data_IF_255128350631
#
_entry.id   IF_255128350631
#
_cell.length_a   1.000
_cell.length_b   1.000
_cell.length_c   1.000
_cell.angle_alpha   90.00
_cell.angle_beta   90.00
_cell.angle_gamma   90.00
#
_symmetry.space_group_name_H-M   'P 1'
#
loop_
_entity.id
_entity.type
_entity.pdbx_description
1 polymer ?
#
# COMPACT_ATOMS: atom_id res chain seq x y z
N UNK A 1 -4.90 6.48 14.03
CA UNK A 1 -3.34 6.34 12.68
C UNK A 1 -2.49 7.16 13.91
N UNK A 2 -1.14 6.68 14.27
CA UNK A 2 -0.33 6.97 14.87
C UNK A 2 0.81 8.10 13.16
N UNK A 3 0.91 9.01 12.98
CA UNK A 3 2.10 10.09 12.32
C UNK A 3 3.31 9.37 12.82
N UNK A 4 3.70 8.89 11.86
CA UNK A 4 5.38 8.21 11.61
C UNK A 4 6.01 9.54 10.79
N UNK A 5 7.27 10.35 11.58
CA UNK A 5 7.48 11.40 10.92
C UNK A 5 9.07 10.75 11.20
N UNK A 6 10.19 11.09 10.75
CA UNK A 6 11.73 10.61 10.86
C UNK A 6 12.32 12.19 9.70
N UNK A 7 13.55 12.31 9.65
CA UNK A 7 14.20 13.25 9.33
C UNK A 7 15.08 12.23 8.16
N UNK A 8 15.37 11.07 8.76
CA UNK A 8 15.82 10.18 8.00
C UNK A 8 15.11 9.05 7.17
N UNK A 9 15.92 7.85 6.97
CA UNK A 9 15.52 6.92 6.43
C UNK A 9 14.38 6.21 7.17
N UNK A 10 12.83 5.97 6.69
CA UNK A 10 11.94 5.01 7.51
C UNK A 10 11.87 3.50 6.29
N UNK A 11 12.14 2.48 7.60
CA UNK A 11 11.45 1.20 6.43
C UNK A 11 10.97 0.61 7.56
N UNK A 12 9.51 1.40 8.13
CA UNK A 12 8.19 0.63 8.53
C UNK A 12 8.22 -0.84 8.10
N UNK A 13 7.42 -1.75 8.82
CA UNK A 13 7.18 -2.90 8.49
C UNK A 13 5.82 -3.21 9.55
N UNK A 14 4.84 -3.87 8.64
CA UNK A 14 3.28 -3.68 9.09
C UNK A 14 2.62 -5.31 9.20
N UNK A 15 2.26 -5.85 9.76
CA UNK A 15 1.84 -7.03 9.66
C UNK A 15 0.28 -7.38 10.26
N UNK A 16 -0.78 -7.20 9.55
CA UNK A 16 -2.18 -7.32 10.06
C UNK A 16 -2.81 -9.06 9.10
N UNK A 17 -3.18 -10.08 10.24
CA UNK A 17 -3.91 -11.30 10.21
C UNK A 17 -5.25 -11.11 10.79
N UNK A 18 -6.38 -11.59 10.64
CA UNK A 18 -7.53 -11.72 11.41
C UNK A 18 -8.75 -12.12 10.10
N UNK A 19 -9.29 -13.17 10.91
CA UNK A 19 -10.18 -14.22 10.62
C UNK A 19 -11.65 -12.94 9.51
N UNK A 20 -11.33 -11.25 10.30
CA UNK A 20 -12.72 -11.14 9.57
C UNK A 20 -12.25 -9.64 9.34
N UNK A 21 -12.60 -8.56 9.36
CA UNK A 21 -12.47 -7.55 8.63
C UNK A 21 -11.78 -7.00 9.28
N UNK A 22 -10.47 -6.47 8.03
CA UNK A 22 -8.94 -5.77 8.78
C UNK A 22 -9.26 -3.77 8.41
N UNK A 23 -9.28 -3.45 8.69
CA UNK A 23 -9.39 -1.99 8.01
C UNK A 23 -7.91 -1.12 8.72
N UNK A 24 -6.74 -1.47 8.32
CA UNK A 24 -5.58 -0.56 9.13
C UNK A 24 -5.30 0.22 8.18
N UNK A 25 -5.08 1.37 8.96
CA UNK A 25 -4.75 2.96 8.29
C UNK A 25 -3.18 3.22 8.48
N UNK A 26 -2.38 3.72 7.78
CA UNK A 26 -1.08 4.07 8.13
C UNK A 26 -0.28 5.28 7.16
N UNK A 27 0.54 5.81 7.73
CA UNK A 27 0.74 7.24 7.17
C UNK A 27 2.16 7.32 7.72
N UNK A 28 2.83 8.02 6.57
CA UNK A 28 4.43 8.04 6.92
C UNK A 28 5.20 9.10 6.04
N UNK A 29 6.13 9.57 6.62
CA UNK A 29 6.45 11.18 6.27
C UNK A 29 8.06 10.92 6.49
N UNK A 30 9.20 11.10 5.70
CA UNK A 30 10.48 11.47 5.73
C UNK A 30 11.24 12.54 4.67
N UNK A 31 12.27 13.52 5.12
CA UNK A 31 12.83 13.89 4.21
C UNK A 31 13.81 13.15 3.35
N UNK A 32 14.38 11.79 3.19
CA UNK A 32 14.77 11.03 2.66
C UNK A 32 14.63 10.02 1.73
N UNK A 33 14.27 8.82 2.67
CA UNK A 33 14.16 7.97 1.79
C UNK A 33 12.97 6.97 2.94
N UNK A 34 11.41 6.42 2.36
CA UNK A 34 10.71 5.63 3.21
C UNK A 34 10.19 4.30 2.12
N UNK A 35 10.76 3.42 2.66
CA UNK A 35 10.93 1.96 2.14
C UNK A 35 9.39 1.07 3.08
N UNK A 36 8.50 1.40 2.98
CA UNK A 36 7.79 0.37 4.17
C UNK A 36 7.19 -0.49 3.44
N UNK A 37 7.32 -1.40 4.03
CA UNK A 37 7.03 -2.85 3.88
C UNK A 37 5.14 -3.17 4.69
N UNK A 38 4.09 -3.64 3.89
CA UNK A 38 3.24 -3.69 4.48
C UNK A 38 2.55 -5.16 3.65
N UNK A 39 2.00 -6.45 5.09
CA UNK A 39 1.22 -7.88 4.50
C UNK A 39 -0.03 -7.45 5.22
N UNK A 40 -0.99 -8.01 4.61
CA UNK A 40 -2.57 -7.98 4.89
C UNK A 40 -3.24 -9.28 4.57
N UNK A 41 -3.48 -9.94 5.80
CA UNK A 41 -4.24 -11.15 5.25
C UNK A 41 -5.89 -10.95 5.77
N UNK A 42 -7.06 -11.73 5.62
CA UNK A 42 -8.19 -11.95 5.88
C UNK A 42 -8.81 -12.82 5.63
N UNK A 43 -9.51 -13.67 6.10
CA UNK A 43 -10.78 -14.45 5.38
C UNK A 43 -11.82 -13.85 4.69
N UNK A 44 -12.17 -12.41 5.41
CA UNK A 44 -13.36 -11.51 5.14
C UNK A 44 -13.07 -10.61 4.15
N UNK A 45 -12.39 -9.58 4.71
CA UNK A 45 -12.21 -8.25 4.07
C UNK A 45 -10.94 -7.45 4.33
N UNK A 46 -10.41 -7.10 3.49
CA UNK A 46 -9.24 -5.84 3.42
C UNK A 46 -9.45 -4.73 2.99
N UNK A 47 -9.54 -3.83 4.08
CA UNK A 47 -9.51 -2.54 3.83
C UNK A 47 -8.55 -1.64 4.10
N UNK A 48 -7.29 -1.62 3.27
CA UNK A 48 -6.22 -1.07 3.80
C UNK A 48 -5.85 0.56 3.41
N UNK A 49 -5.41 1.05 3.96
CA UNK A 49 -5.31 2.72 3.54
C UNK A 49 -4.24 3.35 3.98
N UNK A 50 -3.67 3.31 3.24
CA UNK A 50 -1.90 3.68 3.12
C UNK A 50 -1.77 5.46 2.68
N UNK A 51 -1.08 6.47 2.93
CA UNK A 51 -0.57 7.54 2.80
C UNK A 51 0.53 7.42 3.04
N UNK A 52 1.78 7.92 2.10
CA UNK A 52 3.47 8.02 2.10
C UNK A 52 3.74 8.85 1.12
N UNK A 53 4.88 10.08 2.15
CA UNK A 53 4.85 11.48 1.59
C UNK A 53 6.61 11.09 1.99
N UNK A 54 8.06 11.29 0.67
CA UNK A 54 9.10 11.68 0.70
C UNK A 54 9.36 12.71 -0.34
N UNK A 55 10.49 13.32 0.32
CA UNK A 55 11.24 14.64 -0.57
C UNK A 55 12.16 13.46 -1.90
N UNK A 56 13.15 12.84 -0.57
CA UNK A 56 13.95 12.27 -2.25
C UNK A 56 13.15 10.84 -2.69
N UNK A 57 13.37 9.60 -1.39
CA UNK A 57 12.58 8.78 -2.44
C UNK A 57 11.33 7.70 -1.72
N UNK A 58 10.75 7.26 -2.02
CA UNK A 58 9.97 6.28 -2.08
C UNK A 58 9.36 4.86 -2.35
N UNK A 59 10.00 3.76 -2.01
CA UNK A 59 9.61 2.55 -2.41
C UNK A 59 8.92 1.82 -1.82
N UNK A 60 7.72 1.91 -1.67
CA UNK A 60 6.62 1.16 -0.85
C UNK A 60 6.16 -0.51 -1.21
N UNK A 61 6.30 -1.27 -0.56
CA UNK A 61 5.95 -2.67 -0.76
C UNK A 61 4.51 -3.13 -0.02
N UNK A 62 3.80 -3.69 -0.72
CA UNK A 62 2.40 -4.50 0.01
C UNK A 62 2.01 -5.62 -0.92
N UNK A 63 1.54 -6.14 0.04
CA UNK A 63 1.04 -7.08 0.07
C UNK A 63 -0.38 -7.81 0.69
N UNK A 64 -1.50 -8.02 -0.27
CA UNK A 64 -3.01 -8.22 0.55
C UNK A 64 -3.33 -9.20 -0.22
N UNK A 65 -3.99 -10.33 0.38
CA UNK A 65 -4.64 -11.34 0.37
C UNK A 65 -6.03 -11.48 1.28
N UNK A 66 -7.04 -11.87 0.50
CA UNK A 66 -8.44 -11.97 1.01
C UNK A 66 -9.19 -13.30 0.24
N UNK A 67 -9.88 -13.94 1.14
CA UNK A 67 -10.97 -14.79 0.66
C UNK A 67 -12.42 -14.20 -0.40
N UNK A 68 -12.59 -13.58 0.47
CA UNK A 68 -13.80 -12.79 -0.23
C UNK A 68 -13.51 -11.37 -0.64
N UNK A 69 -13.37 -10.29 0.12
CA UNK A 69 -13.03 -8.74 -0.31
C UNK A 69 -11.43 -8.23 0.17
N UNK A 70 -11.14 -7.13 -1.57
CA UNK A 70 -10.11 -6.54 -1.36
C UNK A 70 -10.29 -5.15 -1.78
N UNK A 71 -10.34 -4.25 -1.28
CA UNK A 71 -10.26 -2.29 -1.13
C UNK A 71 -9.64 -1.60 -0.78
N UNK A 72 -8.29 -1.98 -1.42
CA UNK A 72 -6.66 -1.19 -0.99
C UNK A 72 -6.83 0.19 -1.60
N UNK A 73 -6.42 1.12 -0.73
CA UNK A 73 -6.73 2.71 -0.81
C UNK A 73 -4.52 3.20 -0.71
N UNK A 74 -4.17 3.22 -1.75
CA UNK A 74 -2.92 3.63 -1.92
C UNK A 74 -2.67 5.31 -1.90
N UNK A 75 -2.11 6.29 -1.46
CA UNK A 75 -1.45 7.67 -1.94
C UNK A 75 0.26 7.81 -1.70
N UNK A 76 0.69 8.32 -2.88
CA UNK A 76 1.87 8.19 -2.33
C UNK A 76 2.40 9.53 -3.41
N UNK A 77 3.45 10.10 -2.43
CA UNK A 77 3.44 11.26 -2.95
C UNK A 77 5.55 11.22 -3.09
N UNK A 78 6.03 11.54 -4.01
CA UNK A 78 7.45 12.14 -3.82
C UNK A 78 8.33 13.26 -4.67
N UNK A 79 9.19 14.02 -3.82
CA UNK A 79 9.59 14.45 -5.29
C UNK A 79 10.77 14.70 -5.87
N UNK A 80 11.77 13.76 -5.75
CA UNK A 80 12.52 12.77 -6.57
C UNK A 80 12.10 11.52 -7.03
N UNK A 81 12.06 10.80 -6.40
CA UNK A 81 11.83 9.06 -7.20
C UNK A 81 10.49 8.44 -6.29
N UNK A 82 9.89 7.54 -7.21
CA UNK A 82 8.90 6.92 -6.35
C UNK A 82 9.05 5.42 -7.21
N UNK A 83 9.01 4.42 -6.56
CA UNK A 83 8.95 3.18 -7.08
C UNK A 83 8.17 2.52 -6.31
N UNK A 84 6.38 2.05 -6.20
CA UNK A 84 5.70 1.37 -5.71
C UNK A 84 5.65 0.13 -6.33
N UNK A 85 5.25 -1.03 -5.24
CA UNK A 85 5.33 -2.49 -5.77
C UNK A 85 3.93 -2.70 -5.09
N UNK A 86 3.09 -3.40 -5.26
CA UNK A 86 1.86 -4.05 -4.69
C UNK A 86 1.41 -5.10 -5.28
N UNK A 87 1.02 -6.27 -4.40
CA UNK A 87 0.16 -7.67 -5.23
C UNK A 87 -0.55 -7.75 -4.04
N UNK A 88 -1.87 -8.08 -5.11
CA UNK A 88 -3.68 -8.23 -5.05
C UNK A 88 -3.77 -9.82 -5.24
N UNK A 89 -4.53 -10.75 -3.86
CA UNK A 89 -5.24 -11.85 -3.94
C UNK A 89 -6.33 -11.67 -3.75
N UNK A 90 -7.36 -12.15 -4.04
CA UNK A 90 -8.50 -12.29 -3.68
C UNK A 90 -9.17 -13.52 -4.35
N UNK A 91 -10.17 -14.24 -3.48
CA UNK A 91 -11.30 -15.68 -4.59
C UNK A 91 -12.38 -14.38 -5.03
N UNK A 92 -12.81 -13.44 -4.42
CA UNK A 92 -14.39 -12.87 -4.74
C UNK A 92 -14.16 -11.34 -5.20
N UNK A 93 -13.17 -10.44 -4.80
CA UNK A 93 -13.76 -9.12 -5.42
C UNK A 93 -12.43 -8.44 -4.89
N UNK A 94 -12.00 -7.82 -5.84
CA UNK A 94 -10.59 -6.83 -5.64
C UNK A 94 -11.29 -5.57 -6.22
N UNK A 95 -10.66 -4.52 -5.37
CA UNK A 95 -10.98 -3.07 -5.92
C UNK A 95 -10.02 -2.46 -5.32
N UNK A 96 -8.40 -2.65 -6.06
CA UNK A 96 -7.81 -1.66 -5.92
C UNK A 96 -7.47 -0.03 -6.56
N UNK A 97 -7.27 1.24 -5.55
CA UNK A 97 -7.06 2.01 -5.75
C UNK A 97 -5.46 2.64 -5.78
N UNK A 98 -5.09 3.19 -6.36
CA UNK A 98 -3.77 3.80 -6.04
C UNK A 98 -3.60 5.22 -6.99
N UNK A 99 -3.02 6.17 -6.09
CA UNK A 99 -2.40 7.49 -6.79
C UNK A 99 -0.68 7.40 -6.49
N UNK A 100 -0.50 7.73 -7.57
CA UNK A 100 0.78 8.38 -7.38
C UNK A 100 1.31 9.67 -8.35
N UNK A 101 2.34 10.46 -7.34
CA UNK A 101 2.95 11.38 -7.82
C UNK A 101 4.10 11.77 -7.49
N UNK A 102 4.94 12.38 -8.40
CA UNK A 102 6.54 12.80 -8.29
C UNK A 102 6.73 13.77 -9.36
N UNK A 103 8.10 14.56 -9.27
CA UNK A 103 8.30 15.27 -9.86
C UNK A 103 9.07 14.92 -10.91
N UNK A 104 10.41 14.12 -10.93
CA UNK A 104 11.04 13.52 -11.57
C UNK A 104 10.74 12.10 -12.09
N UNK A 105 10.53 10.88 -11.43
CA UNK A 105 10.23 9.40 -11.60
C UNK A 105 9.39 8.77 -11.01
N UNK A 106 8.35 8.14 -11.13
CA UNK A 106 7.37 7.11 -11.26
C UNK A 106 7.71 6.05 -11.80
N UNK A 107 7.91 4.55 -11.38
CA UNK A 107 7.64 3.60 -11.93
C UNK A 107 7.03 2.68 -10.73
N UNK A 108 5.61 2.49 -10.87
CA UNK A 108 4.48 1.49 -10.67
C UNK A 108 4.51 0.27 -11.00
N UNK A 109 4.31 -0.26 -9.99
CA UNK A 109 3.67 -2.07 -10.22
C UNK A 109 3.18 -2.44 -9.68
N UNK A 110 1.96 -3.37 -10.27
CA UNK A 110 0.79 -3.54 -9.68
C UNK A 110 0.54 -5.37 -10.17
N UNK A 111 0.07 -6.14 -9.45
CA UNK A 111 0.06 -7.62 -9.98
C UNK A 111 -1.51 -8.27 -9.09
N UNK A 112 -2.27 -8.36 -10.17
CA UNK A 112 -3.94 -8.53 -9.21
C UNK A 112 -4.42 -10.25 -9.94
N UNK A 113 -5.08 -10.65 -8.93
CA UNK A 113 -5.54 -12.25 -8.68
C UNK A 113 -6.78 -12.15 -8.09
N UNK A 114 -7.34 -12.86 -9.09
CA UNK A 114 -9.21 -12.72 -8.73
C UNK A 114 -9.81 -13.90 -9.49
N UNK A 115 -10.58 -15.08 -8.58
CA UNK A 115 -11.41 -15.44 -9.53
C UNK A 115 -12.62 -15.86 -9.93
N UNK A 116 -13.14 -14.03 -9.70
CA UNK A 116 -14.63 -13.97 -10.07
C UNK A 116 -14.79 -12.30 -10.25
N UNK A 117 -14.09 -11.58 -9.77
CA UNK A 117 -14.32 -9.69 -10.18
C UNK A 117 -13.31 -8.95 -9.54
N UNK A 118 -12.48 -8.25 -10.59
CA UNK A 118 -11.36 -6.93 -10.81
C UNK A 118 -11.88 -5.38 -10.97
N UNK A 119 -11.61 -5.05 -10.31
CA UNK A 119 -11.56 -3.19 -10.87
C UNK A 119 -10.69 -2.55 -10.38
N UNK A 120 -9.44 -2.64 -11.40
CA UNK A 120 -8.53 -1.89 -10.68
C UNK A 120 -8.61 -0.44 -11.28
N UNK A 121 -8.14 0.64 -10.38
CA UNK A 121 -7.94 1.83 -10.68
C UNK A 121 -6.84 2.84 -10.34
#
# INVERSE_FOLDING_TARGET
ADLIRDDKSLDPKSLYQDDKSVEPKSYYQSEKSINPKSYYQSEKSINPKSYYQSEKSLDPKSQYHAEKSIDPKSYYQSEKSLDPKSYYQSEKSLDPKSQYHAEKSVDPKSYYKSEKSIDPK
#
